data_IF_658346472005
#
_entry.id   IF_658346472005
#
_cell.length_a   1.000
_cell.length_b   1.000
_cell.length_c   1.000
_cell.angle_alpha   90.00
_cell.angle_beta   90.00
_cell.angle_gamma   90.00
#
_symmetry.space_group_name_H-M   'P 1'
#
loop_
_entity.id
_entity.type
_entity.pdbx_description
1 polymer ?
#
# COMPACT_ATOMS: atom_id res chain seq x y z
N UNK A 1 -14.10 17.51 6.46
CA UNK A 1 -12.54 17.64 6.23
C UNK A 1 -12.31 16.12 6.00
N UNK A 2 -11.32 15.97 4.79
CA UNK A 2 -10.85 14.29 4.88
C UNK A 2 -10.08 14.73 6.23
N UNK A 3 -9.99 13.10 6.87
CA UNK A 3 -8.64 12.73 7.64
C UNK A 3 -7.54 12.01 6.79
N UNK A 4 -6.73 12.77 7.36
CA UNK A 4 -5.44 11.49 6.92
C UNK A 4 -5.51 10.47 7.88
N UNK A 5 -4.90 9.10 7.11
CA UNK A 5 -4.90 7.74 7.59
C UNK A 5 -3.62 7.43 7.69
N UNK A 6 -3.15 6.65 8.68
CA UNK A 6 -1.99 5.93 9.14
C UNK A 6 -2.36 4.15 8.90
N UNK A 7 -1.77 3.92 8.17
CA UNK A 7 -1.43 2.62 7.36
C UNK A 7 -0.47 1.68 7.70
N UNK A 8 -0.51 0.48 8.64
CA UNK A 8 0.34 -0.19 8.93
C UNK A 8 0.83 -1.25 8.14
N UNK A 9 1.54 -1.37 7.34
CA UNK A 9 1.57 -2.91 6.38
C UNK A 9 2.63 -4.10 7.33
N UNK A 10 2.08 -5.05 6.39
CA UNK A 10 2.53 -6.15 6.78
C UNK A 10 2.48 -7.18 5.61
N UNK A 11 3.96 -7.69 5.75
CA UNK A 11 3.98 -8.35 4.60
C UNK A 11 3.98 -10.24 4.72
N UNK A 12 3.03 -10.39 3.93
CA UNK A 12 2.83 -11.80 4.47
C UNK A 12 3.18 -12.71 3.86
N UNK A 13 3.91 -14.16 4.30
CA UNK A 13 4.32 -15.23 3.39
C UNK A 13 3.90 -16.63 4.36
N UNK A 14 3.37 -17.48 3.60
CA UNK A 14 2.83 -18.56 4.17
C UNK A 14 1.87 -18.58 5.28
N UNK A 15 1.48 -17.78 5.59
CA UNK A 15 0.34 -17.12 6.81
C UNK A 15 1.20 -16.70 8.36
N UNK A 16 2.21 -16.04 8.19
CA UNK A 16 3.49 -15.62 8.92
C UNK A 16 3.51 -14.03 8.35
N UNK A 17 3.51 -13.08 9.39
CA UNK A 17 4.22 -11.56 9.07
C UNK A 17 5.85 -11.94 8.94
N UNK A 18 6.71 -11.28 7.61
CA UNK A 18 7.90 -11.72 7.51
C UNK A 18 8.08 -10.28 7.58
N UNK A 19 9.44 -9.71 7.58
CA UNK A 19 10.50 -8.78 7.28
C UNK A 19 11.95 -8.91 6.91
N UNK A 20 12.12 -8.05 5.83
CA UNK A 20 13.29 -8.40 5.09
C UNK A 20 13.49 -6.48 4.75
N UNK A 21 15.20 -6.63 3.84
CA UNK A 21 15.49 -5.26 3.09
C UNK A 21 14.92 -5.91 1.95
N UNK A 22 14.10 -5.64 0.98
CA UNK A 22 14.08 -5.75 -0.53
C UNK A 22 13.16 -7.17 -0.79
N UNK A 23 12.71 -7.90 0.21
CA UNK A 23 12.24 -9.24 -0.10
C UNK A 23 13.28 -10.08 0.64
N UNK A 24 14.65 -9.95 0.66
CA UNK A 24 15.71 -10.90 0.74
C UNK A 24 16.09 -11.00 2.63
N UNK A 25 16.69 -12.05 2.57
CA UNK A 25 16.75 -12.10 4.50
C UNK A 25 15.36 -12.40 5.16
N UNK A 26 14.35 -13.07 4.76
CA UNK A 26 12.87 -12.48 5.23
C UNK A 26 13.39 -13.65 6.62
N UNK A 27 12.61 -12.53 8.07
CA UNK A 27 12.74 -13.30 9.08
C UNK A 27 11.32 -13.40 9.35
N UNK A 28 11.19 -14.47 10.47
CA UNK A 28 9.31 -14.56 11.11
C UNK A 28 9.40 -13.58 12.37
N UNK A 29 8.14 -12.22 11.91
CA UNK A 29 8.11 -11.12 12.77
C UNK A 29 6.39 -11.51 13.13
N UNK A 30 5.57 -12.78 13.60
CA UNK A 30 4.44 -12.80 14.33
C UNK A 30 3.19 -13.32 13.32
N UNK A 31 2.39 -13.64 14.37
CA UNK A 31 1.17 -14.12 13.69
C UNK A 31 0.56 -12.34 13.23
N UNK A 32 -0.22 -12.56 11.72
CA UNK A 32 -0.75 -11.52 11.03
C UNK A 32 -2.17 -11.45 11.94
N UNK A 33 -2.70 -11.83 12.50
CA UNK A 33 -3.86 -11.78 12.77
C UNK A 33 -3.60 -10.94 14.37
N UNK A 34 -2.64 -11.29 15.15
CA UNK A 34 -2.60 -10.71 16.14
C UNK A 34 -1.79 -9.50 16.72
N UNK A 35 -1.03 -9.25 14.86
CA UNK A 35 -0.25 -8.11 14.60
C UNK A 35 -1.58 -6.92 14.35
N UNK A 36 -3.10 -7.29 13.55
CA UNK A 36 -3.68 -6.57 13.87
C UNK A 36 -4.60 -5.93 14.49
N UNK A 37 -4.57 -6.75 15.09
CA UNK A 37 -5.28 -6.84 16.69
C UNK A 37 -5.15 -5.52 17.45
N UNK A 38 -3.51 -5.34 17.54
CA UNK A 38 -2.74 -4.66 18.43
C UNK A 38 -2.65 -3.65 17.51
N UNK A 39 -2.90 -2.99 16.30
CA UNK A 39 -3.33 -2.14 15.43
C UNK A 39 -4.16 -1.24 15.82
N UNK A 40 -5.32 -2.48 15.48
CA UNK A 40 -6.95 -1.73 15.84
C UNK A 40 -6.87 -1.14 16.85
N UNK A 41 -6.49 -1.73 18.33
CA UNK A 41 -6.27 -1.60 19.31
C UNK A 41 -5.41 0.16 19.77
N UNK A 42 -4.69 0.02 18.83
CA UNK A 42 -3.67 1.39 19.01
C UNK A 42 -3.96 2.21 17.78
N UNK A 43 -5.19 2.37 17.33
CA UNK A 43 -5.98 3.54 16.35
C UNK A 43 -5.53 3.86 15.07
N UNK A 44 -5.42 2.20 14.43
CA UNK A 44 -4.62 2.23 12.82
C UNK A 44 -6.13 2.67 12.30
N UNK A 45 -5.86 3.43 11.23
CA UNK A 45 -7.18 4.00 10.37
C UNK A 45 -7.45 2.79 9.18
N UNK A 46 -6.23 2.34 9.08
CA UNK A 46 -6.62 1.09 7.90
C UNK A 46 -5.43 -0.09 7.91
N UNK A 47 -4.93 -1.24 7.60
CA UNK A 47 -4.30 -2.10 7.69
C UNK A 47 -4.59 -2.74 6.36
N UNK A 48 -2.92 -2.93 5.85
CA UNK A 48 -2.53 -3.59 4.61
C UNK A 48 -1.54 -4.85 4.66
N UNK A 49 -2.40 -5.75 4.10
CA UNK A 49 -1.48 -7.13 3.97
C UNK A 49 -1.18 -7.26 2.75
N UNK A 50 0.20 -7.40 2.84
CA UNK A 50 0.85 -7.77 0.88
C UNK A 50 1.11 -9.43 1.15
N UNK A 51 0.49 -10.25 0.26
CA UNK A 51 0.90 -11.73 0.44
C UNK A 51 2.00 -11.71 -0.63
N UNK A 52 3.15 -12.21 -0.33
CA UNK A 52 4.65 -12.17 -0.49
C UNK A 52 4.75 -13.60 -0.98
N UNK A 53 3.67 -14.56 -0.70
CA UNK A 53 3.66 -15.65 -1.40
C UNK A 53 4.16 -16.12 -2.75
N UNK A 54 5.38 -16.83 -2.88
CA UNK A 54 5.74 -17.18 -4.27
C UNK A 54 4.76 -18.26 -4.72
N UNK A 55 3.67 -19.07 -4.19
CA UNK A 55 2.96 -19.81 -4.94
C UNK A 55 1.77 -20.38 -4.66
N UNK A 56 0.57 -20.68 -5.71
CA UNK A 56 -0.39 -20.66 -5.98
C UNK A 56 -1.10 -21.85 -5.02
N UNK A 57 -0.13 -22.69 -4.50
CA UNK A 57 -0.75 -23.96 -3.68
C UNK A 57 -1.02 -22.93 -1.72
N UNK A 58 -0.45 -22.07 -1.36
CA UNK A 58 -0.46 -21.66 -0.12
C UNK A 58 -1.49 -20.31 0.24
N UNK A 59 -2.34 -20.21 -0.78
CA UNK A 59 -3.68 -19.02 -1.15
C UNK A 59 -4.33 -19.44 -0.29
N UNK A 60 -4.92 -20.65 0.20
CA UNK A 60 -5.89 -20.69 1.40
C UNK A 60 -5.47 -19.99 2.57
N UNK A 61 -4.02 -20.48 2.74
CA UNK A 61 -3.35 -19.77 4.23
C UNK A 61 -3.90 -18.06 4.44
N UNK A 62 -3.24 -17.64 3.35
CA UNK A 62 -3.73 -16.14 3.47
C UNK A 62 -5.23 -15.96 3.27
N UNK A 63 -6.01 -16.61 2.93
CA UNK A 63 -7.41 -16.53 2.96
C UNK A 63 -8.11 -16.44 4.27
N UNK A 64 -7.22 -17.55 5.28
CA UNK A 64 -7.94 -17.78 6.48
C UNK A 64 -7.45 -17.03 6.88
N UNK A 65 -6.25 -16.22 6.89
CA UNK A 65 -5.31 -15.32 7.75
C UNK A 65 -6.67 -13.52 7.49
N UNK A 66 -6.66 -13.74 6.47
CA UNK A 66 -7.55 -12.43 5.82
C UNK A 66 -9.30 -12.40 6.17
N UNK A 67 -9.88 -13.77 6.84
CA UNK A 67 -11.17 -13.99 7.24
C UNK A 67 -10.51 -13.45 8.73
N UNK A 68 -9.87 -14.79 9.70
CA UNK A 68 -9.76 -14.04 10.82
C UNK A 68 -9.46 -12.86 11.73
N UNK A 69 -8.51 -11.96 10.40
CA UNK A 69 -8.28 -10.84 10.93
C UNK A 69 -9.94 -9.73 11.11
N UNK A 70 -10.35 -9.76 9.71
CA UNK A 70 -12.06 -9.84 9.36
C UNK A 70 -12.81 -9.85 10.38
N UNK A 71 -12.43 -11.06 11.32
CA UNK A 71 -13.62 -11.33 12.56
C UNK A 71 -12.82 -11.03 14.01
N UNK A 72 -11.90 -10.10 13.71
CA UNK A 72 -11.39 -9.97 15.02
C UNK A 72 -11.10 -8.05 15.07
N UNK A 73 -10.78 -7.80 13.80
CA UNK A 73 -10.72 -5.93 13.69
C UNK A 73 -11.55 -4.93 12.80
N UNK A 74 -11.93 -4.02 13.13
CA UNK A 74 -13.45 -3.37 12.75
C UNK A 74 -12.38 -2.02 11.85
N UNK A 75 -10.75 -2.22 11.63
CA UNK A 75 -10.45 -1.20 11.13
C UNK A 75 -10.21 -2.14 9.00
N UNK A 76 -10.31 -0.96 8.39
CA UNK A 76 -10.60 -1.44 6.93
C UNK A 76 -9.57 -2.38 6.38
N UNK A 77 -9.32 -3.55 6.01
CA UNK A 77 -8.38 -4.77 5.41
C UNK A 77 -7.65 -4.00 3.96
N UNK A 78 -7.57 -3.24 3.66
CA UNK A 78 -6.74 -4.11 2.10
C UNK A 78 -5.64 -5.09 1.98
N UNK A 79 -5.71 -5.95 1.13
CA UNK A 79 -4.93 -6.93 0.86
C UNK A 79 -4.95 -7.12 -0.89
N UNK A 80 -3.33 -6.90 -0.59
CA UNK A 80 -2.82 -6.83 -1.92
C UNK A 80 -1.54 -8.77 -1.85
N UNK A 81 -1.08 -8.50 -3.22
CA UNK A 81 -0.27 -9.92 -3.45
C UNK A 81 -0.41 -10.88 -4.37
N UNK A 82 -0.24 -11.33 -5.37
CA UNK A 82 -0.57 -12.72 -6.18
C UNK A 82 -2.44 -12.08 -7.00
N UNK A 83 -3.00 -11.11 -6.80
CA UNK A 83 -4.61 -10.78 -7.70
C UNK A 83 -4.51 -10.77 -9.11
N UNK A 84 -4.94 -11.72 -9.91
CA UNK A 84 -4.56 -11.49 -11.24
C UNK A 84 -6.40 -11.95 -11.69
N UNK A 85 -7.02 -12.10 -11.13
CA UNK A 85 -8.47 -12.41 -11.74
C UNK A 85 -9.43 -12.03 -10.85
N UNK A 86 -10.77 -11.61 -11.47
CA UNK A 86 -12.23 -10.66 -10.91
C UNK A 86 -12.15 -11.80 -9.72
N UNK A 87 -11.96 -12.93 -9.90
CA UNK A 87 -12.20 -14.47 -8.76
C UNK A 87 -11.89 -14.50 -7.46
N UNK A 88 -10.29 -13.56 -7.83
CA UNK A 88 -9.43 -13.62 -6.81
C UNK A 88 -9.97 -12.32 -6.13
N UNK A 89 -10.70 -11.01 -6.56
CA UNK A 89 -10.98 -9.88 -5.76
C UNK A 89 -12.19 -10.35 -5.34
N UNK A 90 -12.76 -11.06 -5.86
CA UNK A 90 -14.39 -11.81 -5.34
C UNK A 90 -13.95 -12.39 -3.77
N UNK A 91 -13.42 -13.38 -4.15
CA UNK A 91 -12.56 -14.58 -3.00
C UNK A 91 -12.42 -13.29 -1.87
N UNK A 92 -11.22 -12.36 -1.90
CA UNK A 92 -10.59 -11.65 -0.49
C UNK A 92 -11.49 -11.19 -0.14
N UNK A 93 -12.67 -10.24 -0.80
CA UNK A 93 -13.64 -9.53 -0.11
C UNK A 93 -14.56 -10.51 0.26
N UNK A 94 -14.93 -12.06 -0.07
CA UNK A 94 -16.42 -12.75 0.41
C UNK A 94 -15.36 -13.20 1.71
N UNK A 95 -14.12 -13.25 2.05
CA UNK A 95 -13.49 -13.62 2.91
C UNK A 95 -13.09 -12.24 4.04
N UNK A 96 -13.59 -11.25 3.73
CA UNK A 96 -13.19 -10.03 4.71
C UNK A 96 -12.73 -8.78 4.18
N UNK A 97 -12.23 -8.97 3.46
CA UNK A 97 -11.22 -7.91 3.01
C UNK A 97 -12.39 -6.61 2.22
N UNK A 98 -12.05 -5.05 2.60
CA UNK A 98 -12.47 -4.12 2.43
C UNK A 98 -12.16 -3.82 0.62
N UNK A 99 -10.87 -4.10 0.65
CA UNK A 99 -10.17 -3.63 -0.99
C UNK A 99 -9.39 -4.80 -1.24
N UNK A 100 -9.21 -4.77 -2.94
CA UNK A 100 -8.41 -5.47 -3.00
C UNK A 100 -7.07 -4.72 -3.60
N UNK A 101 -5.68 -5.13 -4.14
CA UNK A 101 -5.24 -3.97 -4.30
C UNK A 101 -4.02 -4.98 -5.60
N UNK A 102 -4.25 -4.74 -6.61
CA UNK A 102 -4.04 -4.90 -7.58
C UNK A 102 -2.31 -4.14 -8.29
N UNK A 103 -1.15 -4.66 -8.90
CA UNK A 103 -0.29 -4.74 -9.06
C UNK A 103 0.14 -5.00 -10.71
N UNK A 104 0.78 -5.99 -10.68
CA UNK A 104 1.45 -6.37 -12.12
C UNK A 104 0.44 -6.81 -12.82
N UNK A 105 -0.62 -7.03 -12.74
CA UNK A 105 -1.90 -7.61 -13.12
C UNK A 105 -2.33 -6.74 -13.81
N UNK A 106 -2.85 -5.18 -13.66
CA UNK A 106 -3.70 -4.25 -13.71
C UNK A 106 -2.06 -3.64 -14.94
N UNK A 107 -1.13 -3.52 -14.27
CA UNK A 107 0.28 -3.40 -15.97
C UNK A 107 -0.18 -4.12 -16.98
N UNK A 108 -0.03 -5.43 -16.99
CA UNK A 108 -0.31 -6.55 -18.25
C UNK A 108 -1.82 -6.31 -18.86
N UNK A 109 -2.57 -5.89 -18.06
CA UNK A 109 -3.90 -6.01 -18.74
C UNK A 109 -4.84 -4.69 -17.85
N UNK A 110 -4.99 -3.78 -19.11
CA UNK A 110 -5.64 -2.41 -18.18
C UNK A 110 -7.19 -2.90 -18.02
N UNK A 111 -7.86 -3.68 -18.82
CA UNK A 111 -9.49 -3.67 -18.81
C UNK A 111 -9.64 -4.40 -17.51
N UNK A 112 -8.61 -5.47 -16.92
CA UNK A 112 -8.63 -5.89 -15.58
C UNK A 112 -9.40 -4.90 -14.79
N UNK A 113 -8.55 -3.44 -14.20
CA UNK A 113 -9.15 -2.62 -13.87
C UNK A 113 -10.29 -1.91 -13.81
N UNK A 114 -10.89 -1.76 -14.93
CA UNK A 114 -12.11 -1.42 -15.10
C UNK A 114 -13.12 -2.53 -15.08
N UNK A 115 -12.83 -3.48 -15.10
CA UNK A 115 -13.89 -5.26 -14.68
C UNK A 115 -13.83 -4.99 -13.44
N UNK A 116 -12.93 -4.87 -12.98
CA UNK A 116 -13.38 -4.75 -11.35
C UNK A 116 -13.83 -3.85 -11.02
N UNK A 117 -13.44 -2.87 -10.98
CA UNK A 117 -14.52 -1.47 -10.50
C UNK A 117 -15.88 -1.83 -11.16
N UNK A 118 -15.99 -2.05 -12.21
CA UNK A 118 -17.75 -1.87 -12.76
C UNK A 118 -18.32 -2.78 -11.84
N UNK A 119 -17.61 -4.24 -11.51
CA UNK A 119 -18.02 -5.28 -10.59
C UNK A 119 -17.81 -5.15 -9.18
N UNK A 120 -17.40 -4.52 -8.42
CA UNK A 120 -17.34 -4.44 -6.98
C UNK A 120 -17.08 -2.81 -6.82
N UNK A 121 -17.29 -1.97 -7.43
CA UNK A 121 -17.52 -0.73 -7.13
C UNK A 121 -15.50 -0.15 -7.09
N UNK A 122 -15.55 1.25 -7.54
CA UNK A 122 -14.10 1.90 -7.55
C UNK A 122 -13.26 1.96 -6.22
N UNK A 123 -14.38 1.71 -5.24
CA UNK A 123 -14.10 2.04 -3.63
C UNK A 123 -13.16 0.42 -3.19
N UNK A 124 -13.22 -0.32 -3.82
CA UNK A 124 -12.95 -1.46 -3.78
C UNK A 124 -11.75 -1.74 -4.42
N UNK A 125 -10.83 -0.85 -5.00
CA UNK A 125 -10.08 -1.45 -6.38
C UNK A 125 -8.69 -0.04 -5.63
N UNK A 126 -7.65 -1.02 -5.18
CA UNK A 126 -6.58 -0.29 -5.19
C UNK A 126 -5.74 -0.40 -6.04
N UNK A 127 -4.48 0.16 -7.25
CA UNK A 127 -3.94 -0.47 -7.79
C UNK A 127 -2.48 0.41 -7.13
N UNK A 128 -1.94 -0.77 -6.99
CA UNK A 128 -0.54 -0.43 -6.23
C UNK A 128 0.39 -0.25 -7.89
N UNK A 129 1.33 0.82 -7.66
CA UNK A 129 2.33 1.29 -8.37
C UNK A 129 3.77 1.71 -7.92
N UNK A 130 4.78 0.59 -8.33
CA UNK A 130 5.75 0.02 -7.66
C UNK A 130 6.59 1.20 -8.80
N UNK A 131 7.44 2.65 -8.48
CA UNK A 131 7.93 3.60 -9.65
C UNK A 131 9.08 3.73 -9.16
N UNK A 132 10.28 3.54 -10.02
CA UNK A 132 11.76 4.03 -10.06
C UNK A 132 12.10 4.84 -10.96
N UNK A 133 12.88 5.92 -10.43
CA UNK A 133 13.58 6.88 -11.31
C UNK A 133 14.66 6.41 -11.99
N UNK A 134 14.21 7.01 -13.81
CA UNK A 134 15.18 6.20 -14.65
C UNK A 134 15.48 7.53 -15.24
N UNK A 135 16.56 7.25 -16.28
CA UNK A 135 17.23 8.28 -17.27
C UNK A 135 16.43 8.05 -18.47
N UNK A 136 15.76 9.34 -18.81
CA UNK A 136 15.43 8.99 -20.42
C UNK A 136 15.99 9.03 -21.27
N UNK A 137 16.30 8.58 -22.64
CA UNK A 137 16.53 9.13 -23.85
C UNK A 137 16.59 10.02 -24.41
N UNK A 138 17.78 10.92 -24.53
CA UNK A 138 17.75 12.52 -24.88
C UNK A 138 18.05 13.11 -24.02
N UNK A 139 18.05 12.83 -22.39
CA UNK A 139 18.34 13.70 -21.10
C UNK A 139 17.35 13.84 -20.31
N UNK A 140 17.38 14.00 -19.21
CA UNK A 140 16.50 14.43 -17.78
C UNK A 140 16.22 12.62 -17.46
N UNK A 141 15.20 13.15 -16.49
CA UNK A 141 14.69 12.14 -15.78
C UNK A 141 13.09 11.56 -15.32
N UNK A 142 12.97 10.47 -15.71
CA UNK A 142 11.06 10.47 -15.03
C UNK A 142 11.17 9.26 -14.00
N UNK A 143 9.66 8.96 -13.56
CA UNK A 143 9.84 7.74 -12.56
C UNK A 143 9.16 6.34 -13.89
N UNK A 144 8.95 5.29 -13.51
CA UNK A 144 8.93 4.45 -14.67
C UNK A 144 8.71 3.24 -13.45
N UNK A 145 7.50 2.42 -14.04
CA UNK A 145 6.83 1.38 -13.08
C UNK A 145 7.34 0.39 -13.72
N UNK A 146 7.72 -0.33 -12.50
CA UNK A 146 8.10 -1.81 -12.25
C UNK A 146 7.04 -2.74 -12.00
N UNK A 147 7.53 -4.03 -12.29
CA UNK A 147 6.65 -5.12 -11.81
C UNK A 147 7.01 -6.41 -11.35
N UNK A 148 6.50 -7.63 -10.74
CA UNK A 148 6.82 -8.51 -9.97
C UNK A 148 8.06 -8.38 -9.00
N UNK A 149 7.35 -7.62 -8.33
CA UNK A 149 8.24 -7.07 -6.74
C UNK A 149 9.53 -5.92 -7.47
N UNK A 150 9.79 -5.53 -8.17
CA UNK A 150 10.93 -4.32 -8.66
C UNK A 150 11.52 -5.12 -9.90
N UNK A 151 11.17 -6.18 -10.27
CA UNK A 151 12.37 -7.11 -11.18
C UNK A 151 12.62 -6.77 -12.50
N UNK A 152 11.15 -6.23 -13.16
CA UNK A 152 10.74 -5.84 -14.24
C UNK A 152 10.49 -4.47 -15.25
N UNK A 153 11.22 -4.08 -15.42
CA UNK A 153 11.13 -2.32 -16.04
C UNK A 153 9.99 -2.31 -17.37
N UNK A 154 8.62 -1.66 -17.14
CA UNK A 154 8.04 -1.65 -18.43
C UNK A 154 8.13 -0.84 -19.17
N UNK A 155 9.03 0.38 -18.95
CA UNK A 155 9.18 1.69 -19.71
C UNK A 155 7.82 2.22 -19.95
N UNK A 156 6.90 1.87 -18.81
CA UNK A 156 5.76 2.66 -18.50
C UNK A 156 6.33 3.91 -17.78
N UNK A 157 5.76 5.46 -18.09
CA UNK A 157 5.54 6.76 -17.22
C UNK A 157 4.55 6.01 -16.40
N UNK A 158 4.60 6.56 -14.68
CA UNK A 158 3.93 6.26 -14.00
C UNK A 158 2.94 7.22 -13.62
N UNK A 159 3.43 8.44 -14.05
CA UNK A 159 2.37 9.78 -13.84
C UNK A 159 1.22 9.10 -14.69
N UNK A 160 1.39 8.87 -16.24
CA UNK A 160 0.66 8.39 -17.34
C UNK A 160 -0.14 7.61 -17.06
N UNK A 161 0.24 6.29 -16.85
CA UNK A 161 0.02 4.87 -15.71
C UNK A 161 -1.47 5.65 -14.85
N UNK A 162 -1.32 6.18 -13.70
CA UNK A 162 -1.92 6.18 -12.28
C UNK A 162 -2.72 7.11 -13.29
N UNK A 163 -3.14 8.40 -14.12
CA UNK A 163 -4.33 9.06 -14.76
C UNK A 163 -4.70 7.65 -15.58
N UNK A 164 -4.38 6.94 -15.99
CA UNK A 164 -4.95 5.67 -17.36
C UNK A 164 -5.97 4.91 -16.64
N UNK A 165 -5.59 3.89 -15.05
CA UNK A 165 -6.03 3.31 -14.26
C UNK A 165 -7.56 3.91 -13.44
N UNK A 166 -6.77 5.10 -13.30
CA UNK A 166 -8.22 6.09 -12.59
C UNK A 166 -9.17 6.25 -13.33
N UNK A 167 -8.86 6.40 -14.73
CA UNK A 167 -9.89 6.39 -15.50
C UNK A 167 -10.71 5.65 -16.10
N UNK A 168 -10.25 4.23 -16.01
CA UNK A 168 -10.48 2.98 -15.87
C UNK A 168 -11.39 2.34 -14.29
N UNK A 169 -11.15 3.30 -13.20
CA UNK A 169 -12.37 2.88 -12.46
C UNK A 169 -11.19 2.35 -11.01
N UNK A 170 -10.28 2.80 -10.81
CA UNK A 170 -9.22 2.77 -9.50
C UNK A 170 -9.84 3.74 -8.67
N UNK A 171 -10.13 3.80 -7.53
CA UNK A 171 -10.93 4.27 -6.56
C UNK A 171 -9.62 4.73 -5.73
N UNK A 172 -8.04 4.30 -5.69
CA UNK A 172 -7.05 4.76 -5.00
C UNK A 172 -5.84 3.93 -5.68
N UNK A 173 -4.84 4.39 -5.35
CA UNK A 173 -3.59 4.75 -6.00
C UNK A 173 -2.87 4.24 -4.72
N UNK A 174 -1.94 3.04 -4.46
CA UNK A 174 -1.07 2.96 -3.62
C UNK A 174 0.53 2.92 -4.09
N UNK A 175 1.31 4.13 -4.08
CA UNK A 175 2.52 4.38 -4.41
C UNK A 175 3.70 3.95 -3.79
N UNK A 176 4.36 3.46 -4.17
CA UNK A 176 5.51 2.83 -3.92
C UNK A 176 6.84 3.58 -4.41
N UNK A 177 7.93 4.28 -3.78
CA UNK A 177 9.28 4.81 -4.67
C UNK A 177 10.08 3.03 -4.18
N UNK A 178 10.47 2.78 -5.48
CA UNK A 178 11.95 1.70 -5.01
C UNK A 178 12.96 2.58 -4.83
N UNK A 179 13.19 3.77 -5.00
CA UNK A 179 14.48 4.37 -4.47
C UNK A 179 14.49 5.21 -3.05
N UNK A 180 13.41 4.73 -2.49
CA UNK A 180 13.16 4.67 -0.99
C UNK A 180 12.80 3.62 -0.60
N UNK A 181 11.94 2.75 -0.78
CA UNK A 181 12.03 1.96 -0.03
C UNK A 181 13.18 0.94 0.49
N UNK A 182 12.76 0.63 1.94
CA UNK A 182 13.93 0.60 2.95
C UNK A 182 15.16 0.76 3.43
N UNK A 183 15.27 2.06 2.63
CA UNK A 183 16.18 3.53 2.94
C UNK A 183 16.31 3.80 4.50
N UNK A 184 14.94 4.06 4.88
CA UNK A 184 14.51 5.01 6.27
C UNK A 184 15.11 6.42 5.83
N UNK A 185 14.85 7.21 4.83
CA UNK A 185 15.05 8.67 4.53
C UNK A 185 14.14 9.08 3.94
N UNK A 186 13.17 9.36 4.26
CA UNK A 186 11.86 9.41 3.98
C UNK A 186 11.16 8.82 2.50
N UNK A 187 9.94 9.46 2.09
CA UNK A 187 8.57 9.26 1.01
C UNK A 187 10.14 10.18 -0.11
N UNK A 188 9.58 9.38 -1.46
CA UNK A 188 10.01 10.28 -2.31
C UNK A 188 9.29 11.42 -2.64
N UNK A 189 9.09 12.41 -1.85
CA UNK A 189 8.22 13.56 -2.23
C UNK A 189 7.40 14.43 -3.61
N UNK A 190 8.62 14.41 -4.25
CA UNK A 190 8.93 14.58 -5.93
C UNK A 190 8.06 13.54 -6.52
N UNK A 191 7.92 12.34 -6.47
CA UNK A 191 7.09 11.70 -6.98
C UNK A 191 5.90 11.12 -6.77
N UNK A 192 5.40 11.65 -5.31
CA UNK A 192 4.28 11.46 -4.10
C UNK A 192 3.52 12.48 -5.12
N UNK A 193 4.17 13.73 -4.85
CA UNK A 193 3.25 15.21 -5.42
C UNK A 193 2.99 14.59 -6.68
N UNK A 194 3.76 14.63 -8.00
CA UNK A 194 3.77 14.41 -8.84
C UNK A 194 2.41 13.43 -9.12
N UNK A 195 2.60 12.68 -8.73
CA UNK A 195 1.32 11.47 -8.87
C UNK A 195 -0.10 11.98 -8.50
N UNK A 196 -0.17 12.85 -7.01
CA UNK A 196 -1.29 13.04 -6.17
C UNK A 196 -1.64 14.15 -7.07
N UNK A 197 -1.10 15.21 -7.25
CA UNK A 197 -1.34 16.30 -8.31
C UNK A 197 -2.02 16.15 -9.29
N UNK A 198 -1.85 14.72 -10.17
CA UNK A 198 -2.24 14.08 -11.39
C UNK A 198 -3.38 13.63 -11.47
N UNK A 199 -3.86 13.05 -10.11
CA UNK A 199 -5.61 12.32 -9.84
C UNK A 199 -6.26 12.50 -9.20
N UNK A 200 -7.91 12.37 -9.21
CA UNK A 200 -8.38 13.29 -8.44
C UNK A 200 -8.90 12.35 -7.25
N UNK A 201 -8.34 10.75 -7.12
CA UNK A 201 -8.42 9.70 -5.95
C UNK A 201 -7.19 9.70 -5.07
N UNK A 202 -7.64 9.18 -3.83
CA UNK A 202 -6.37 9.16 -2.41
C UNK A 202 -4.86 8.64 -3.10
N UNK A 203 -4.11 9.24 -2.72
CA UNK A 203 -3.13 8.71 -3.03
C UNK A 203 -2.16 7.97 -1.67
N UNK A 204 -2.16 7.38 -1.54
CA UNK A 204 -1.33 6.46 -0.20
C UNK A 204 0.72 5.85 -0.73
N UNK A 205 0.98 7.24 0.05
CA UNK A 205 2.88 7.41 0.25
C UNK A 205 3.47 5.74 0.98
N UNK A 206 3.92 5.53 -0.25
CA UNK A 206 5.05 4.02 0.58
C UNK A 206 6.19 4.02 0.22
N UNK A 207 6.95 3.29 1.36
CA UNK A 207 8.54 3.22 0.55
C UNK A 207 9.47 4.52 1.32
N UNK A 208 10.44 4.30 2.61
CA UNK A 208 11.26 4.88 3.12
C UNK A 208 11.43 5.51 4.20
N UNK A 209 10.01 5.16 5.07
CA UNK A 209 9.93 6.11 6.29
C UNK A 209 10.58 5.46 7.42
N UNK A 210 11.14 6.50 8.00
CA UNK A 210 12.22 6.13 9.32
C UNK A 210 11.69 6.37 10.38
N UNK A 211 11.15 7.89 10.30
CA UNK A 211 10.55 8.71 11.28
C UNK A 211 9.71 9.29 11.74
N UNK A 212 8.91 9.99 12.35
CA UNK A 212 7.30 10.53 12.46
C UNK A 212 7.41 11.94 11.71
N UNK A 213 8.73 12.77 11.38
CA UNK A 213 8.70 13.80 10.38
C UNK A 213 8.45 13.59 8.95
N UNK A 214 9.20 12.01 8.58
CA UNK A 214 8.62 11.49 7.25
C UNK A 214 7.13 11.16 7.08
N UNK A 215 6.34 10.80 7.92
CA UNK A 215 4.40 10.80 7.49
C UNK A 215 4.18 12.43 7.21
N UNK A 216 4.41 13.08 8.11
CA UNK A 216 3.83 14.75 8.01
C UNK A 216 4.64 15.49 6.88
N UNK A 217 6.00 14.92 6.01
CA UNK A 217 6.23 15.52 4.98
C UNK A 217 5.64 14.89 4.06
N UNK A 218 5.07 13.28 3.81
CA UNK A 218 4.62 12.80 3.14
C UNK A 218 3.08 13.48 2.16
N UNK A 219 2.45 13.92 3.75
CA UNK A 219 1.22 14.54 3.50
C UNK A 219 1.20 16.25 2.61
N UNK A 220 2.40 16.86 3.70
CA UNK A 220 2.19 18.41 3.62
C UNK A 220 3.51 18.58 1.82
N UNK A 221 4.26 17.88 1.61
CA UNK A 221 4.59 18.05 0.52
C UNK A 221 4.72 16.73 -0.48
N UNK A 222 4.50 15.71 -0.08
CA UNK A 222 3.79 14.71 -0.88
C UNK A 222 2.40 14.81 -1.69
N UNK A 223 1.73 16.07 -1.06
CA UNK A 223 -0.07 15.61 -1.30
C UNK A 223 -0.57 14.35 -1.12
N UNK A 224 0.37 13.35 -0.29
CA UNK A 224 -0.48 12.36 0.17
C UNK A 224 -2.01 12.43 0.49
N UNK A 225 -2.92 11.46 0.59
CA UNK A 225 -4.06 11.59 1.54
C UNK A 225 -3.78 10.66 2.75
N UNK A 226 -3.13 9.72 2.49
CA UNK A 226 -2.71 8.52 3.82
C UNK A 226 -0.98 8.19 3.38
N UNK A 227 -0.17 7.95 4.43
CA UNK A 227 0.82 7.09 4.98
C UNK A 227 0.89 5.93 5.16
N UNK A 228 1.64 5.02 4.72
CA UNK A 228 1.57 3.58 4.54
C UNK A 228 3.22 3.08 5.18
N UNK A 229 3.01 2.85 6.16
CA UNK A 229 5.00 2.24 6.88
C UNK A 229 4.55 1.04 7.73
N UNK A 230 5.73 0.49 8.09
CA UNK A 230 5.55 -1.44 8.09
C UNK A 230 7.17 -0.99 9.30
N UNK A 231 8.26 -0.89 8.67
CA UNK A 231 8.95 -1.22 9.95
C UNK A 231 9.24 -0.61 11.55
N UNK A 232 8.61 1.02 11.43
CA UNK A 232 8.92 1.85 12.46
C UNK A 232 7.73 1.45 13.61
N UNK A 233 6.56 0.63 12.38
CA UNK A 233 5.09 0.53 13.37
C UNK A 233 6.03 -1.11 14.41
N UNK A 234 6.34 -2.21 13.23
CA UNK A 234 6.13 -3.31 13.48
C UNK A 234 7.32 -4.02 14.52
N UNK A 235 8.82 -3.20 14.51
CA UNK A 235 10.12 -2.69 15.15
C UNK A 235 9.54 -2.45 16.61
N UNK A 236 8.43 -1.76 16.70
CA UNK A 236 7.93 -0.74 17.91
C UNK A 236 8.58 0.15 18.11
N UNK A 237 9.52 1.27 17.59
CA UNK A 237 10.63 2.28 17.04
C UNK A 237 9.34 3.26 17.58
N UNK A 238 8.15 3.31 17.34
CA UNK A 238 6.80 4.32 16.91
C UNK A 238 5.53 3.48 17.62
N UNK A 239 4.54 3.56 18.14
CA UNK A 239 3.27 3.40 18.02
C UNK A 239 2.23 3.88 17.21
N UNK A 240 1.34 3.29 16.82
CA UNK A 240 0.39 4.03 15.59
C UNK A 240 -0.02 5.44 16.36
N UNK A 241 -0.65 5.51 17.75
CA UNK A 241 -0.87 6.22 18.53
C UNK A 241 0.15 7.82 18.33
N UNK A 242 1.39 7.19 18.54
CA UNK A 242 2.44 8.39 18.84
C UNK A 242 2.54 9.13 17.19
N UNK A 243 2.36 8.10 16.50
CA UNK A 243 2.51 8.81 15.03
C UNK A 243 1.43 9.47 14.78
N UNK A 244 -0.12 9.56 14.75
CA UNK A 244 -0.74 10.24 14.69
C UNK A 244 -1.16 11.79 15.76
N UNK A 245 -0.36 11.53 16.80
CA UNK A 245 -0.30 12.95 17.70
C UNK A 245 0.87 13.51 17.53
N UNK A 246 1.55 12.74 16.64
CA UNK A 246 2.99 13.71 15.96
C UNK A 246 2.36 14.31 14.98
N UNK A 247 1.15 14.10 13.94
CA UNK A 247 0.69 14.66 12.74
C UNK A 247 -0.11 15.87 13.53
N UNK A 248 -1.08 15.38 14.37
CA UNK A 248 -1.88 16.45 15.09
C UNK A 248 -1.04 17.82 15.27
N UNK A 249 0.07 17.28 16.29
CA UNK A 249 1.11 18.41 16.50
C UNK A 249 1.60 19.63 15.42
N UNK A 250 1.73 18.34 14.56
CA UNK A 250 1.57 19.52 13.22
C UNK A 250 1.02 20.15 12.42
N UNK A 251 -0.62 19.83 12.87
CA UNK A 251 -1.99 20.17 12.22
C UNK A 251 -2.53 19.98 11.35
N UNK A 252 -2.27 18.77 10.97
CA UNK A 252 -2.53 17.59 10.09
C UNK A 252 -4.21 17.51 10.86
N UNK A 253 -5.35 17.14 9.99
CA UNK A 253 -6.52 16.40 10.25
C UNK A 253 -6.46 15.07 10.66
N UNK A 254 -6.37 14.06 11.94
CA UNK A 254 -6.31 13.08 12.35
C UNK A 254 -7.66 12.73 13.19
N UNK A 255 -7.59 11.55 13.06
CA UNK A 255 -8.68 11.02 13.97
C UNK A 255 -7.83 9.58 15.15
N UNK A 256 -7.86 10.59 16.13
CA UNK A 256 -7.61 10.30 17.30
C UNK A 256 -8.43 9.18 18.40
N UNK A 257 -9.48 9.82 18.12
CA UNK A 257 -10.56 8.15 18.92
C UNK A 257 -10.57 6.56 17.90
N UNK A 258 -10.71 6.05 18.90
CA UNK A 258 -10.46 4.48 18.43
C UNK A 258 -11.67 3.90 17.44
#
# INVERSE_FOLDING_TARGET
MFKVRVIPCLDVKDGRVVKGVNFVDLRDAGDPVEAAIAYDAAGADELCFLDITATHENRGTMLDVVRRTAEACFMPLTVGGGVRTIDDIRTLLRHGADKASINSAAVSNREFVKQAAEKFGEQCIVVAIDAKRVKRAGGGERWEIFTHGGRNSTGIDAIEYAQEVVSLGAGEILLTSMDRDGTRQGFDLPLTQAIADSVPVPVIASGGVGNLDHLVDGIRHGHATAVLAASIFHFGEFTIRQAKEHMVRAGLPMRLDP
#
